data_IF_148247103640
#
_entry.id   IF_148247103640
#
_cell.length_a   1.000
_cell.length_b   1.000
_cell.length_c   1.000
_cell.angle_alpha   90.00
_cell.angle_beta   90.00
_cell.angle_gamma   90.00
#
_symmetry.space_group_name_H-M   'P 1'
#
loop_
_entity.id
_entity.type
_entity.pdbx_description
1 polymer ?
#
# COMPACT_ATOMS: atom_id res chain seq x y z
N UNK A 1 37.45 6.83 -16.36
CA UNK A 1 35.83 6.72 -15.77
C UNK A 1 35.67 5.35 -16.88
N UNK A 2 35.74 4.47 -16.56
CA UNK A 2 34.91 2.82 -17.49
C UNK A 2 33.20 3.34 -17.84
N UNK A 3 33.21 3.09 -19.44
CA UNK A 3 31.71 3.45 -19.97
C UNK A 3 30.82 2.52 -19.10
N UNK A 4 30.01 3.11 -18.59
CA UNK A 4 28.73 2.35 -18.09
C UNK A 4 28.12 1.22 -19.14
N UNK A 5 27.68 0.09 -18.65
CA UNK A 5 26.63 -0.64 -19.15
C UNK A 5 25.83 -0.09 -19.82
N UNK A 6 25.33 0.14 -21.51
CA UNK A 6 24.08 0.19 -21.79
C UNK A 6 23.26 -0.44 -21.23
N UNK A 7 22.17 0.43 -20.73
CA UNK A 7 20.94 -0.80 -19.90
C UNK A 7 19.35 -0.13 -21.06
N UNK A 8 19.28 -1.24 -21.25
CA UNK A 8 18.13 -0.74 -22.16
C UNK A 8 16.57 -0.42 -21.41
N UNK A 9 16.67 -0.58 -20.78
CA UNK A 9 15.65 -0.06 -19.52
C UNK A 9 15.42 1.29 -19.05
N UNK A 10 16.39 2.14 -19.52
CA UNK A 10 16.79 3.38 -18.75
C UNK A 10 16.67 4.30 -19.94
N UNK A 11 16.61 3.89 -21.09
CA UNK A 11 16.58 4.35 -22.60
C UNK A 11 15.26 4.55 -22.74
N UNK A 12 14.94 6.01 -22.76
CA UNK A 12 13.49 6.08 -23.48
C UNK A 12 12.79 5.75 -24.68
N UNK A 13 13.89 6.13 -25.79
CA UNK A 13 14.03 5.47 -27.23
C UNK A 13 13.01 4.38 -27.14
N UNK A 14 14.43 4.02 -26.78
CA UNK A 14 14.60 2.38 -26.91
C UNK A 14 13.05 1.51 -26.44
N UNK A 15 12.26 2.09 -25.35
CA UNK A 15 11.26 1.18 -24.61
C UNK A 15 9.84 2.01 -25.02
N UNK A 16 9.84 3.20 -25.63
CA UNK A 16 9.18 3.40 -26.93
C UNK A 16 8.79 3.15 -27.93
N UNK A 17 10.31 2.36 -28.58
CA UNK A 17 10.30 1.82 -29.79
C UNK A 17 9.56 0.25 -29.81
N UNK A 18 10.22 -0.18 -28.63
CA UNK A 18 9.39 -1.36 -28.79
C UNK A 18 8.28 -2.04 -28.02
N UNK A 19 7.63 -0.78 -27.18
CA UNK A 19 6.27 -1.17 -27.41
C UNK A 19 5.60 -0.47 -28.44
N UNK A 20 5.83 0.05 -29.35
CA UNK A 20 5.26 0.45 -30.63
C UNK A 20 5.31 -0.59 -31.33
N UNK A 21 6.61 -1.39 -31.30
CA UNK A 21 6.72 -2.42 -32.22
C UNK A 21 5.95 -3.65 -32.05
N UNK A 22 5.67 -3.57 -30.58
CA UNK A 22 4.94 -4.79 -29.79
C UNK A 22 3.75 -4.43 -30.52
N UNK A 23 3.09 -3.16 -30.01
CA UNK A 23 1.76 -3.21 -30.35
C UNK A 23 1.58 -3.62 -31.95
N UNK A 24 2.15 -3.09 -32.35
CA UNK A 24 1.74 -3.28 -33.45
C UNK A 24 1.85 -4.79 -34.46
N UNK A 25 2.96 -5.42 -34.04
CA UNK A 25 2.62 -6.41 -34.59
C UNK A 25 1.70 -7.66 -33.50
N UNK A 26 1.08 -7.46 -32.26
CA UNK A 26 0.39 -8.18 -32.09
C UNK A 26 -1.32 -7.33 -32.69
N UNK A 27 -1.19 -6.27 -32.78
CA UNK A 27 -2.52 -6.08 -33.83
C UNK A 27 -2.53 -6.52 -34.96
N UNK A 28 -1.31 -6.47 -35.94
CA UNK A 28 -1.27 -7.08 -37.02
C UNK A 28 -1.51 -8.75 -36.71
N UNK A 29 -0.80 -9.14 -36.02
CA UNK A 29 -1.10 -10.87 -35.46
C UNK A 29 -2.42 -11.17 -35.29
N UNK A 30 -3.31 -10.16 -34.94
CA UNK A 30 -5.03 -10.32 -34.57
C UNK A 30 -5.90 -10.11 -35.95
N UNK A 31 -5.38 -9.48 -36.94
CA UNK A 31 -6.11 -9.46 -38.31
C UNK A 31 -5.39 -10.85 -39.26
N UNK A 32 -4.69 -11.69 -38.68
CA UNK A 32 -4.53 -12.80 -39.43
C UNK A 32 -5.60 -13.96 -39.68
N UNK A 33 -6.31 -13.66 -40.72
CA UNK A 33 -7.23 -15.33 -41.02
C UNK A 33 -6.29 -16.40 -41.00
N UNK A 34 -6.63 -17.53 -39.46
CA UNK A 34 -6.49 -18.71 -39.38
C UNK A 34 -7.36 -19.83 -39.67
N UNK A 35 -6.73 -20.81 -40.26
CA UNK A 35 -7.73 -21.96 -40.26
C UNK A 35 -8.99 -22.60 -38.92
N UNK A 36 -9.51 -22.83 -38.90
CA UNK A 36 -10.77 -22.89 -37.91
C UNK A 36 -9.67 -24.31 -36.59
N UNK A 37 -9.39 -24.88 -37.06
CA UNK A 37 -8.53 -26.41 -36.49
C UNK A 37 -7.67 -25.66 -35.75
N UNK A 38 -6.61 -24.56 -35.79
CA UNK A 38 -5.77 -23.65 -34.97
C UNK A 38 -6.43 -22.72 -34.37
N UNK A 39 -7.37 -21.80 -34.98
CA UNK A 39 -8.13 -20.98 -34.16
C UNK A 39 -8.29 -21.12 -32.85
N UNK A 40 -8.95 -21.85 -32.38
CA UNK A 40 -9.34 -22.51 -31.37
C UNK A 40 -7.90 -22.72 -30.22
N UNK A 41 -7.20 -23.12 -30.66
CA UNK A 41 -6.27 -23.67 -29.99
C UNK A 41 -5.07 -22.58 -29.90
N UNK A 42 -4.73 -21.87 -30.76
CA UNK A 42 -3.65 -21.01 -31.00
C UNK A 42 -3.58 -19.72 -31.33
N UNK A 43 -3.18 -19.14 -30.78
CA UNK A 43 -3.07 -17.56 -31.11
C UNK A 43 -2.12 -16.96 -31.34
N UNK A 44 -1.95 -16.77 -32.45
CA UNK A 44 -0.27 -15.92 -33.25
C UNK A 44 -0.17 -14.70 -32.05
N UNK A 45 -0.43 -13.85 -32.00
CA UNK A 45 -0.69 -12.48 -31.06
C UNK A 45 0.28 -13.33 -29.61
N UNK A 46 -0.55 -14.01 -29.13
CA UNK A 46 0.01 -15.03 -27.56
C UNK A 46 1.80 -15.77 -28.34
N UNK A 47 1.51 -16.05 -28.84
CA UNK A 47 3.14 -16.18 -29.43
C UNK A 47 4.56 -15.06 -29.95
N UNK A 48 3.65 -14.09 -30.31
CA UNK A 48 4.46 -12.72 -30.64
C UNK A 48 4.46 -12.03 -28.30
N UNK A 49 3.31 -12.31 -28.06
CA UNK A 49 3.06 -12.10 -26.44
C UNK A 49 4.94 -12.37 -25.54
N UNK A 50 4.73 -14.15 -25.92
CA UNK A 50 5.82 -14.65 -25.37
C UNK A 50 7.17 -14.44 -25.75
N UNK A 51 7.44 -14.49 -26.95
CA UNK A 51 8.96 -13.86 -27.36
C UNK A 51 9.12 -12.79 -26.69
N UNK A 52 8.46 -11.85 -26.66
CA UNK A 52 8.64 -10.23 -26.24
C UNK A 52 8.66 -10.55 -24.74
N UNK A 53 8.39 -11.36 -23.89
CA UNK A 53 8.98 -11.81 -22.88
C UNK A 53 9.99 -12.47 -22.58
N UNK A 54 10.52 -13.50 -23.73
CA UNK A 54 11.44 -14.16 -23.43
C UNK A 54 12.87 -13.24 -23.54
N UNK A 55 12.73 -12.16 -24.40
CA UNK A 55 13.79 -11.50 -24.34
C UNK A 55 14.11 -10.03 -23.81
N UNK A 56 13.04 -10.12 -22.94
CA UNK A 56 13.23 -9.05 -22.09
C UNK A 56 14.75 -8.60 -21.35
N UNK A 57 15.29 -9.84 -21.41
CA UNK A 57 16.74 -10.09 -20.61
C UNK A 57 18.04 -9.29 -21.29
N UNK A 58 17.71 -9.03 -22.79
CA UNK A 58 18.47 -8.64 -23.61
C UNK A 58 19.17 -6.71 -23.14
N UNK A 59 20.31 -7.18 -22.47
CA UNK A 59 20.79 -5.91 -22.57
C UNK A 59 22.03 -5.26 -23.54
N UNK A 60 22.27 -6.14 -24.16
CA UNK A 60 23.52 -5.95 -25.26
C UNK A 60 22.81 -5.31 -26.35
N UNK A 61 23.42 -4.39 -27.06
CA UNK A 61 22.98 -3.06 -28.16
C UNK A 61 23.09 -3.83 -29.25
N UNK A 62 23.66 -4.93 -29.70
CA UNK A 62 23.87 -6.26 -31.02
C UNK A 62 22.84 -6.98 -30.69
N UNK A 63 22.40 -7.53 -29.64
CA UNK A 63 21.07 -8.45 -29.35
C UNK A 63 20.19 -7.89 -29.96
N UNK A 64 19.68 -6.80 -29.36
CA UNK A 64 18.43 -5.80 -29.44
C UNK A 64 18.52 -5.37 -30.82
N UNK A 65 19.88 -4.69 -31.60
CA UNK A 65 19.50 -4.30 -32.87
C UNK A 65 18.76 -5.69 -33.76
N UNK A 66 19.14 -6.93 -33.66
CA UNK A 66 19.31 -7.95 -34.34
C UNK A 66 17.86 -8.00 -34.20
N UNK A 67 17.50 -8.27 -32.67
CA UNK A 67 15.64 -8.61 -32.42
C UNK A 67 14.91 -7.58 -32.93
N UNK A 68 15.09 -6.33 -32.92
CA UNK A 68 14.31 -5.40 -33.34
C UNK A 68 14.38 -5.06 -35.07
N UNK A 69 15.32 -5.45 -35.60
CA UNK A 69 15.62 -5.58 -37.42
C UNK A 69 14.65 -6.99 -37.37
N UNK A 70 14.42 -8.02 -36.97
CA UNK A 70 13.70 -9.20 -36.93
C UNK A 70 12.55 -8.77 -36.98
N UNK A 71 11.79 -7.89 -35.62
CA UNK A 71 10.76 -8.02 -35.69
C UNK A 71 9.60 -6.79 -36.39
N UNK A 72 10.81 -6.24 -36.92
CA UNK A 72 10.35 -5.43 -38.02
C UNK A 72 9.90 -6.00 -39.81
N UNK A 73 10.90 -7.07 -39.69
CA UNK A 73 10.74 -8.26 -41.01
C UNK A 73 9.69 -8.68 -40.72
N UNK A 74 8.92 -9.49 -39.19
CA UNK A 74 7.87 -10.07 -38.99
C UNK A 74 6.80 -9.20 -39.32
N UNK A 75 7.07 -7.58 -38.82
CA UNK A 75 5.61 -6.78 -39.06
C UNK A 75 5.44 -6.95 -41.03
N UNK A 76 6.17 -6.61 -41.78
CA UNK A 76 6.04 -6.82 -43.49
C UNK A 76 5.43 -8.51 -43.43
N UNK A 77 5.99 -9.76 -42.82
CA UNK A 77 5.65 -10.32 -43.48
C UNK A 77 4.38 -11.08 -42.61
N UNK A 78 3.76 -10.37 -41.83
CA UNK A 78 2.31 -10.18 -40.97
C UNK A 78 1.20 -9.72 -41.61
N UNK A 79 2.15 -8.38 -42.42
CA UNK A 79 0.78 -7.49 -43.48
C UNK A 79 0.29 -8.40 -44.79
N UNK A 80 1.70 -9.14 -44.84
CA UNK A 80 1.72 -9.90 -46.20
C UNK A 80 0.54 -11.08 -46.34
N UNK A 81 0.58 -11.81 -44.66
CA UNK A 81 0.19 -13.20 -44.01
C UNK A 81 -1.75 -12.45 -44.23
N UNK A 82 -1.91 -11.40 -43.91
CA UNK A 82 -3.12 -11.06 -44.21
C UNK A 82 -4.19 -11.58 -44.88
N UNK A 83 -3.96 -12.06 -46.25
CA UNK A 83 -4.66 -12.49 -47.03
C UNK A 83 -4.37 -14.06 -47.00
N UNK A 84 -5.85 -14.70 -46.89
CA UNK A 84 -5.54 -16.37 -46.59
C UNK A 84 -4.54 -17.06 -48.05
N UNK A 85 -4.95 -16.86 -49.35
CA UNK A 85 -4.43 -17.46 -50.23
C UNK A 85 -2.62 -16.98 -50.31
N UNK A 86 -1.87 -16.25 -49.56
CA UNK A 86 -0.52 -15.79 -49.38
C UNK A 86 -0.09 -16.74 -49.47
N UNK A 87 1.43 -16.71 -49.87
CA UNK A 87 2.27 -17.66 -49.36
C UNK A 87 2.87 -17.82 -48.38
N UNK A 88 3.23 -16.11 -47.34
CA UNK A 88 3.13 -16.41 -46.22
C UNK A 88 2.36 -16.64 -44.85
N UNK A 89 1.34 -16.52 -45.50
CA UNK A 89 0.30 -17.48 -44.56
C UNK A 89 0.18 -18.78 -44.38
N UNK A 90 0.62 -19.62 -45.89
CA UNK A 90 0.96 -20.43 -45.56
C UNK A 90 2.38 -20.70 -44.84
N UNK A 91 3.33 -20.44 -45.12
CA UNK A 91 4.40 -20.66 -44.14
C UNK A 91 4.12 -20.22 -42.51
N UNK A 92 3.11 -19.25 -42.12
CA UNK A 92 2.68 -18.91 -40.99
C UNK A 92 1.74 -20.12 -40.04
N UNK A 93 1.08 -20.74 -40.99
CA UNK A 93 0.33 -22.00 -40.49
C UNK A 93 1.21 -23.44 -40.88
N UNK A 94 1.50 -23.88 -41.49
CA UNK A 94 3.18 -24.91 -41.09
C UNK A 94 3.91 -24.55 -40.17
N UNK A 95 4.21 -23.14 -39.73
CA UNK A 95 5.35 -22.57 -38.88
C UNK A 95 4.00 -23.29 -37.22
N UNK A 96 3.03 -22.99 -37.41
CA UNK A 96 1.94 -22.91 -36.11
C UNK A 96 1.82 -24.80 -36.40
N UNK A 97 1.78 -25.10 -37.22
CA UNK A 97 1.51 -26.76 -36.61
C UNK A 97 2.48 -27.55 -36.74
N UNK A 98 4.23 -27.41 -37.41
CA UNK A 98 5.13 -27.70 -36.92
C UNK A 98 5.70 -27.40 -34.83
N UNK A 99 5.12 -26.21 -34.60
CA UNK A 99 5.95 -26.16 -33.08
C UNK A 99 4.68 -26.83 -32.40
N UNK A 100 5.33 -27.95 -31.38
CA UNK A 100 4.65 -28.42 -30.66
C UNK A 100 3.47 -27.99 -30.36
N UNK A 101 2.08 -29.00 -30.48
CA UNK A 101 1.49 -28.26 -29.13
C UNK A 101 1.50 -27.98 -27.88
N UNK A 102 1.45 -26.39 -27.37
CA UNK A 102 1.22 -26.16 -26.43
C UNK A 102 0.95 -27.08 -25.43
N UNK A 103 1.86 -27.85 -24.52
CA UNK A 103 0.73 -28.13 -23.28
C UNK A 103 0.12 -27.19 -22.87
N UNK A 104 -1.40 -27.27 -22.68
CA UNK A 104 -2.49 -26.48 -22.39
C UNK A 104 -1.39 -26.73 -20.63
N UNK A 105 -0.46 -25.68 -20.34
CA UNK A 105 -0.28 -25.24 -18.42
C UNK A 105 -1.31 -25.57 -18.20
N UNK A 106 -1.18 -26.86 -17.58
CA UNK A 106 -1.87 -26.89 -16.35
C UNK A 106 -1.72 -26.07 -15.58
N UNK A 107 -2.67 -24.88 -16.24
CA UNK A 107 -3.92 -24.42 -14.96
C UNK A 107 -3.74 -25.61 -14.53
N UNK A 108 -3.38 -25.81 -13.29
CA UNK A 108 -3.82 -25.86 -12.13
C UNK A 108 -5.15 -25.71 -12.29
N UNK A 109 -6.57 -26.92 -12.89
CA UNK A 109 -7.76 -27.22 -13.03
C UNK A 109 -8.12 -25.72 -12.47
N UNK A 110 -8.64 -24.80 -13.12
CA UNK A 110 -9.47 -23.77 -12.81
C UNK A 110 -9.68 -23.78 -11.45
N UNK A 111 -9.35 -23.56 -10.23
CA UNK A 111 -9.42 -24.55 -8.65
C UNK A 111 -11.49 -24.51 -8.55
N UNK A 112 -11.48 -25.39 -8.99
CA UNK A 112 -13.15 -25.85 -9.36
C UNK A 112 -13.97 -24.39 -8.05
N UNK A 113 -14.78 -23.33 -8.72
CA UNK A 113 -14.68 -22.36 -8.48
C UNK A 113 -14.80 -21.91 -6.44
N UNK A 114 -13.17 -22.13 -6.28
CA UNK A 114 -13.00 -22.59 -4.90
C UNK A 114 -14.07 -22.22 -3.79
N UNK A 115 -14.85 -23.37 -3.86
CA UNK A 115 -16.05 -23.24 -3.03
C UNK A 115 -16.07 -21.96 -2.11
N UNK A 116 -16.57 -21.00 -2.57
CA UNK A 116 -16.65 -19.39 -2.26
C UNK A 116 -16.85 -19.48 -0.75
N UNK A 117 -15.81 -19.96 -0.37
CA UNK A 117 -15.23 -19.94 1.73
C UNK A 117 -15.96 -18.44 1.94
N UNK A 118 -16.90 -17.70 2.25
CA UNK A 118 -17.57 -16.58 2.58
C UNK A 118 -16.08 -16.15 3.09
N UNK A 119 -15.73 -14.70 2.40
CA UNK A 119 -14.44 -14.17 2.99
C UNK A 119 -14.86 -14.05 4.67
N UNK A 120 -13.88 -14.87 5.58
CA UNK A 120 -13.91 -14.67 6.75
C UNK A 120 -14.37 -12.74 7.23
N UNK A 121 -15.17 -12.74 8.01
CA UNK A 121 -15.93 -11.75 8.03
C UNK A 121 -14.41 -10.89 9.22
N UNK A 122 -14.51 -9.58 8.85
CA UNK A 122 -13.32 -8.78 9.34
C UNK A 122 -13.47 -8.31 10.80
N UNK A 123 -12.43 -8.40 11.59
CA UNK A 123 -12.21 -8.00 12.96
C UNK A 123 -13.37 -6.81 13.41
N UNK A 124 -13.00 -5.94 12.94
CA UNK A 124 -13.28 -4.82 12.88
C UNK A 124 -13.91 -4.22 12.14
N UNK A 125 -14.88 -3.85 11.52
CA UNK A 125 -15.89 -3.42 10.67
C UNK A 125 -16.15 -1.20 11.25
N UNK A 126 -16.00 -0.80 9.62
CA UNK A 126 -16.28 0.42 9.97
C UNK A 126 -18.04 0.88 9.74
N UNK A 127 -18.38 1.24 10.88
CA UNK A 127 -19.84 1.93 11.22
C UNK A 127 -19.91 3.12 11.15
N UNK A 128 -18.89 4.00 10.51
CA UNK A 128 -18.83 5.57 10.48
C UNK A 128 -20.16 5.93 8.73
N UNK A 129 -21.16 6.38 8.60
CA UNK A 129 -21.52 6.81 7.68
C UNK A 129 -20.91 7.07 6.35
N UNK A 130 -21.05 6.83 4.91
CA UNK A 130 -20.71 7.53 4.10
C UNK A 130 -20.54 9.04 4.60
N UNK A 131 -19.09 9.65 4.70
CA UNK A 131 -19.32 11.39 4.93
C UNK A 131 -18.87 11.62 6.38
N UNK A 132 -18.39 10.64 7.05
CA UNK A 132 -17.95 10.82 8.68
C UNK A 132 -16.49 10.37 9.02
N UNK A 133 -15.97 10.87 9.57
CA UNK A 133 -14.35 9.94 10.00
C UNK A 133 -14.54 8.57 10.21
N UNK A 134 -13.62 8.11 10.16
CA UNK A 134 -14.06 6.38 10.13
C UNK A 134 -13.82 6.03 11.48
N UNK A 135 -15.03 5.26 12.13
CA UNK A 135 -15.34 4.93 13.23
C UNK A 135 -15.70 3.55 13.19
N UNK A 136 -14.55 2.59 14.40
CA UNK A 136 -14.52 1.04 14.26
C UNK A 136 -15.69 0.84 15.12
N UNK A 137 -16.35 -0.70 15.09
CA UNK A 137 -17.07 -1.16 15.82
C UNK A 137 -16.49 -3.25 15.56
N UNK A 138 -16.47 -3.83 16.78
CA UNK A 138 -15.84 -5.13 16.64
C UNK A 138 -16.85 -5.59 16.41
N UNK A 139 -16.87 -6.46 15.02
CA UNK A 139 -17.87 -6.92 14.27
C UNK A 139 -18.30 -8.84 15.22
N UNK A 140 -17.27 -9.20 15.78
CA UNK A 140 -17.59 -10.42 16.45
C UNK A 140 -17.14 -10.24 17.73
N UNK A 141 -18.39 -10.38 18.98
CA UNK A 141 -18.27 -10.05 20.16
C UNK A 141 -17.59 -11.04 21.11
N UNK A 142 -17.01 -10.67 21.94
CA UNK A 142 -16.20 -11.48 23.07
C UNK A 142 -17.57 -13.02 23.41
N UNK A 143 -16.90 -13.79 23.18
CA UNK A 143 -17.76 -15.29 23.76
C UNK A 143 -17.08 -15.80 25.15
N UNK A 144 -18.75 -15.75 26.28
CA UNK A 144 -18.32 -16.40 27.04
C UNK A 144 -17.44 -17.77 27.11
N UNK A 145 -16.50 -18.27 28.63
CA UNK A 145 -15.60 -18.79 28.77
C UNK A 145 -16.41 -20.41 28.23
N UNK A 146 -17.66 -20.81 28.95
CA UNK A 146 -18.68 -21.85 28.56
C UNK A 146 -18.29 -21.85 26.84
N UNK A 147 -18.21 -21.56 26.07
CA UNK A 147 -18.12 -20.98 24.25
C UNK A 147 -16.74 -21.57 23.69
N UNK A 148 -15.63 -21.32 24.89
CA UNK A 148 -14.39 -21.43 24.81
C UNK A 148 -14.36 -23.08 24.93
N UNK A 149 -13.36 -24.02 24.12
CA UNK A 149 -13.18 -25.12 24.21
C UNK A 149 -12.09 -25.73 25.60
N UNK A 150 -12.33 -24.81 27.08
CA UNK A 150 -11.72 -25.18 28.33
C UNK A 150 -10.26 -24.87 28.41
N UNK A 151 -10.44 -23.67 27.37
CA UNK A 151 -9.44 -23.09 27.47
C UNK A 151 -8.91 -22.07 28.33
N UNK A 152 -7.96 -21.18 29.24
CA UNK A 152 -8.31 -20.02 30.01
C UNK A 152 -8.15 -18.84 29.05
N UNK A 153 -8.61 -17.82 29.25
CA UNK A 153 -8.93 -16.80 28.45
C UNK A 153 -7.13 -15.94 28.31
N UNK A 154 -7.15 -15.79 26.96
CA UNK A 154 -5.97 -15.28 26.55
C UNK A 154 -6.26 -13.76 26.10
N UNK A 155 -6.42 -12.88 26.93
CA UNK A 155 -6.13 -11.69 26.14
C UNK A 155 -5.16 -10.97 25.29
N UNK A 156 -5.64 -10.75 24.02
CA UNK A 156 -4.57 -9.78 23.12
C UNK A 156 -4.09 -8.79 23.82
N UNK A 157 -2.89 -8.09 23.03
CA UNK A 157 -2.66 -6.98 23.72
C UNK A 157 -2.04 -5.77 22.39
N UNK A 158 -2.72 -4.77 22.87
CA UNK A 158 -3.01 -3.56 21.59
C UNK A 158 -1.62 -3.38 21.56
N UNK A 159 -0.41 -3.60 20.15
CA UNK A 159 0.76 -3.02 20.13
C UNK A 159 0.75 -1.98 18.73
N UNK A 160 1.41 -1.09 18.84
CA UNK A 160 1.80 -0.35 17.82
C UNK A 160 2.96 -0.02 17.26
N UNK A 161 2.82 -0.18 15.55
CA UNK A 161 4.75 -0.33 15.22
C UNK A 161 4.83 0.95 15.50
N UNK A 162 6.15 1.38 15.10
CA UNK A 162 7.04 2.67 15.32
C UNK A 162 6.26 3.89 14.42
N UNK A 163 5.89 3.62 13.52
CA UNK A 163 4.98 4.48 12.51
C UNK A 163 3.62 5.02 13.11
N UNK A 164 3.05 3.96 13.63
CA UNK A 164 1.67 4.52 14.06
C UNK A 164 0.47 3.33 14.02
N UNK A 165 0.79 2.64 13.16
CA UNK A 165 -0.18 1.53 12.94
C UNK A 165 -0.61 0.20 13.69
N UNK A 166 -1.72 0.70 14.68
CA UNK A 166 -1.89 -0.73 15.34
C UNK A 166 -2.67 -2.14 15.04
N UNK A 167 -2.09 -2.74 16.07
CA UNK A 167 -2.51 -4.31 15.92
C UNK A 167 -2.46 -4.68 16.99
N UNK A 168 -3.47 -6.04 17.01
CA UNK A 168 -3.34 -7.15 18.14
C UNK A 168 -2.07 -8.00 17.70
N UNK A 169 -1.56 -8.40 18.83
CA UNK A 169 -0.47 -9.20 19.27
C UNK A 169 -1.11 -10.34 20.31
N UNK A 170 -1.47 -11.45 20.08
CA UNK A 170 -2.70 -12.54 20.47
C UNK A 170 -1.34 -13.46 21.09
N UNK A 171 -0.17 -13.62 20.36
CA UNK A 171 1.19 -14.55 20.75
C UNK A 171 2.22 -14.32 21.03
N UNK A 172 3.42 -14.39 21.31
CA UNK A 172 4.77 -14.25 21.45
C UNK A 172 5.11 -15.85 21.12
N UNK A 173 6.33 -15.90 20.33
CA UNK A 173 6.37 -15.03 18.90
C UNK A 173 5.19 -14.48 18.06
N UNK A 174 5.72 -13.15 17.64
CA UNK A 174 4.19 -13.20 16.06
C UNK A 174 4.20 -13.78 15.42
N UNK A 175 2.89 -14.11 14.86
CA UNK A 175 3.18 -15.24 13.42
C UNK A 175 3.88 -14.09 12.28
N UNK A 176 4.39 -15.03 11.74
CA UNK A 176 5.18 -14.58 10.68
C UNK A 176 4.48 -13.79 9.51
N UNK A 177 3.03 -14.61 8.99
CA UNK A 177 2.39 -13.83 8.23
C UNK A 177 2.12 -12.28 8.75
N UNK A 178 1.55 -12.28 9.96
CA UNK A 178 1.42 -11.15 10.46
C UNK A 178 2.25 -10.07 10.15
N UNK A 179 3.13 -10.29 10.53
CA UNK A 179 4.63 -9.88 10.62
C UNK A 179 4.95 -8.85 9.73
N UNK A 180 4.50 -9.66 8.30
CA UNK A 180 4.82 -9.65 6.74
C UNK A 180 3.68 -8.40 6.25
N UNK A 181 2.64 -8.66 6.59
CA UNK A 181 1.86 -7.92 6.77
C UNK A 181 1.85 -6.25 7.14
N UNK A 182 2.28 -6.27 8.35
CA UNK A 182 3.01 -5.24 8.40
C UNK A 182 3.68 -4.56 8.11
N UNK A 183 4.94 -5.23 7.89
CA UNK A 183 5.76 -4.55 7.36
C UNK A 183 5.69 -4.05 5.90
N UNK A 184 4.51 -4.86 4.49
CA UNK A 184 4.31 -4.48 3.80
C UNK A 184 3.80 -3.02 3.69
N UNK A 185 2.39 -3.13 4.88
CA UNK A 185 1.83 -1.82 4.62
C UNK A 185 2.31 -0.48 5.23
N UNK A 186 3.83 -0.79 6.06
CA UNK A 186 4.47 -0.05 6.73
C UNK A 186 5.52 0.64 5.64
N UNK A 187 5.86 -0.16 4.53
CA UNK A 187 6.87 0.10 3.52
C UNK A 187 5.96 0.81 2.37
N UNK A 188 4.89 1.12 2.30
CA UNK A 188 3.50 1.47 1.66
C UNK A 188 3.61 2.84 2.34
N UNK A 189 2.77 2.88 3.48
CA UNK A 189 3.53 3.98 4.07
C UNK A 189 4.58 4.70 4.09
N UNK A 190 5.86 4.36 4.46
CA UNK A 190 6.87 5.20 3.98
C UNK A 190 7.20 5.75 2.48
N UNK A 191 6.88 5.10 1.99
CA UNK A 191 6.83 5.16 0.50
C UNK A 191 6.03 6.45 0.01
N UNK A 192 4.90 7.19 0.44
CA UNK A 192 4.38 8.03 0.59
C UNK A 192 4.78 9.32 1.03
N UNK A 193 5.44 9.12 2.44
CA UNK A 193 6.23 10.28 3.01
C UNK A 193 7.57 10.65 2.01
N UNK A 194 8.11 9.67 1.47
CA UNK A 194 9.04 10.12 1.18
C UNK A 194 9.13 10.74 -0.26
N UNK A 195 7.57 10.31 -1.26
CA UNK A 195 7.55 11.24 -2.14
C UNK A 195 7.12 12.82 -1.57
N UNK A 196 6.79 13.21 -0.52
CA UNK A 196 6.13 14.39 -0.07
C UNK A 196 8.02 14.58 0.26
N UNK A 197 8.31 14.37 0.57
CA UNK A 197 9.61 14.84 1.12
C UNK A 197 10.69 14.83 -0.65
N UNK A 198 10.93 13.91 -1.59
CA UNK A 198 10.91 14.29 -2.72
C UNK A 198 10.22 15.81 -3.64
N UNK A 199 9.22 15.25 -3.26
CA UNK A 199 8.24 16.62 -3.65
C UNK A 199 9.00 18.02 -3.73
N UNK A 200 9.05 18.14 -2.03
CA UNK A 200 9.90 19.69 -1.34
C UNK A 200 11.21 19.32 -2.11
N UNK A 201 11.56 18.87 -1.94
CA UNK A 201 13.24 18.98 -1.87
C UNK A 201 13.64 19.10 -3.35
N UNK A 202 13.21 18.01 -4.42
CA UNK A 202 13.75 18.16 -5.91
C UNK A 202 12.83 18.47 -7.02
N UNK A 203 11.50 18.08 -6.81
CA UNK A 203 10.76 18.40 -7.62
C UNK A 203 9.73 20.20 -7.91
N UNK A 204 9.99 20.61 -6.30
CA UNK A 204 9.31 21.78 -5.80
C UNK A 204 10.21 22.93 -6.47
N UNK A 205 11.48 22.99 -6.17
CA UNK A 205 12.80 23.55 -6.86
C UNK A 205 12.67 23.91 -8.60
N UNK A 206 12.75 22.43 -9.02
CA UNK A 206 12.76 22.58 -10.29
C UNK A 206 11.43 22.89 -11.43
N UNK A 207 10.57 22.80 -10.26
CA UNK A 207 9.14 23.65 -11.03
C UNK A 207 9.19 25.26 -10.69
N UNK A 208 9.72 25.89 -9.72
CA UNK A 208 9.48 27.31 -9.73
C UNK A 208 10.96 27.64 -10.43
N UNK A 209 11.67 27.03 -11.38
CA UNK A 209 12.66 27.02 -12.01
C UNK A 209 12.38 27.69 -13.49
N UNK A 210 11.54 26.32 -13.98
CA UNK A 210 10.43 26.24 -15.20
C UNK A 210 9.28 27.53 -15.13
N UNK A 211 8.78 27.27 -13.97
CA UNK A 211 7.87 28.53 -14.47
C UNK A 211 8.44 29.66 -14.29
N UNK A 212 9.97 29.84 -14.01
CA UNK A 212 10.69 31.33 -14.15
C UNK A 212 11.14 31.59 -15.59
N UNK A 213 11.52 30.27 -16.38
CA UNK A 213 11.70 30.27 -17.50
C UNK A 213 10.70 30.67 -18.35
N UNK A 214 9.55 29.95 -18.11
CA UNK A 214 8.12 30.33 -19.11
C UNK A 214 7.83 31.63 -18.88
N UNK A 215 8.14 32.58 -17.86
CA UNK A 215 8.00 33.70 -17.94
C UNK A 215 8.71 34.74 -18.71
N UNK A 216 10.30 34.21 -18.60
CA UNK A 216 10.99 34.85 -19.36
C UNK A 216 11.15 34.42 -20.85
N UNK A 217 10.30 33.48 -21.36
CA UNK A 217 10.11 33.20 -22.57
C UNK A 217 8.96 33.83 -23.15
N UNK A 218 7.87 34.04 -22.27
CA UNK A 218 6.95 34.79 -22.96
C UNK A 218 6.92 36.60 -22.51
N UNK A 219 7.75 37.04 -21.89
CA UNK A 219 8.34 38.55 -21.79
C UNK A 219 9.18 38.33 -23.29
N UNK A 220 10.10 37.49 -23.95
CA UNK A 220 10.90 37.78 -24.86
C UNK A 220 9.92 37.48 -26.06
N UNK A 221 8.96 36.76 -26.45
CA UNK A 221 8.03 36.53 -27.22
C UNK A 221 7.06 37.77 -27.33
N UNK A 222 6.94 38.91 -26.30
CA UNK A 222 6.20 39.84 -26.63
C UNK A 222 7.20 40.64 -27.14
N UNK A 223 8.41 40.61 -26.66
CA UNK A 223 9.37 41.86 -27.55
C UNK A 223 9.24 41.32 -28.98
N UNK A 224 9.58 40.16 -29.39
CA UNK A 224 9.61 40.02 -31.06
C UNK A 224 8.70 39.82 -31.78
N UNK A 225 6.96 39.19 -31.08
CA UNK A 225 5.93 39.54 -31.75
C UNK A 225 5.61 40.52 -32.20
N UNK A 226 5.76 41.62 -31.47
CA UNK A 226 5.18 43.02 -31.47
C UNK A 226 3.62 43.05 -31.40
N UNK A 227 3.36 42.29 -30.20
CA UNK A 227 1.93 42.20 -29.63
C UNK A 227 0.93 41.98 -30.32
N UNK A 228 0.42 40.71 -30.17
CA UNK A 228 -0.98 39.78 -29.84
C UNK A 228 -1.18 40.07 -28.47
N UNK A 229 -1.47 41.41 -27.25
CA UNK A 229 -2.04 40.97 -25.65
C UNK A 229 -3.00 39.58 -25.56
N UNK A 230 -2.60 38.29 -25.70
CA UNK A 230 -3.00 37.34 -24.84
C UNK A 230 -3.29 38.05 -23.16
N UNK A 231 -4.38 38.29 -23.26
CA UNK A 231 -4.95 39.24 -21.50
C UNK A 231 -4.10 38.12 -20.65
N UNK A 232 -3.73 39.30 -19.86
CA UNK A 232 -2.82 38.90 -18.25
C UNK A 232 -3.93 37.89 -17.46
N UNK A 233 -5.17 37.69 -18.10
CA UNK A 233 -6.15 37.33 -16.72
C UNK A 233 -6.52 35.74 -17.24
N UNK A 234 -5.73 35.67 -18.16
CA UNK A 234 -5.89 33.97 -18.83
C UNK A 234 -4.09 33.00 -18.67
N UNK A 235 -3.12 33.67 -18.02
CA UNK A 235 -2.49 33.09 -17.43
C UNK A 235 -2.65 32.60 -16.28
N UNK A 236 -3.60 30.98 -16.27
CA UNK A 236 -4.18 30.75 -15.50
C UNK A 236 -2.91 30.25 -14.23
N UNK A 237 -3.31 30.96 -13.00
CA UNK A 237 -2.55 30.74 -12.00
C UNK A 237 -2.18 28.96 -11.93
N UNK A 238 -3.41 28.40 -12.07
CA UNK A 238 -4.01 26.74 -12.64
C UNK A 238 -2.99 25.74 -13.49
N UNK A 239 -2.43 26.78 -14.27
CA UNK A 239 -2.27 26.25 -15.43
C UNK A 239 -0.17 25.89 -15.12
N UNK A 240 0.20 26.53 -14.21
CA UNK A 240 1.71 26.83 -14.30
C UNK A 240 2.46 25.13 -13.49
N UNK A 241 3.23 24.84 -13.68
CA UNK A 241 4.17 23.70 -13.28
C UNK A 241 3.97 23.55 -11.92
N UNK A 242 4.42 24.12 -11.60
CA UNK A 242 4.75 24.46 -9.89
C UNK A 242 3.20 24.08 -8.83
N UNK A 243 2.16 25.02 -9.89
CA UNK A 243 0.39 24.79 -9.35
C UNK A 243 0.21 23.05 -9.18
N UNK A 244 0.70 22.42 -10.22
CA UNK A 244 0.32 20.88 -10.59
C UNK A 244 1.05 20.74 -9.67
N UNK A 245 2.72 20.71 -9.25
CA UNK A 245 3.16 20.01 -7.87
C UNK A 245 2.72 20.29 -6.68
N UNK A 246 2.37 21.19 -6.17
CA UNK A 246 2.04 21.70 -4.92
C UNK A 246 0.14 20.80 -4.86
N UNK A 247 -0.19 20.44 -5.92
CA UNK A 247 -1.97 19.89 -5.78
C UNK A 247 -1.13 18.42 -5.56
N UNK A 248 0.05 18.25 -6.82
CA UNK A 248 0.31 16.99 -6.15
C UNK A 248 0.86 16.23 -5.30
N UNK A 249 1.14 17.21 -4.06
CA UNK A 249 2.34 17.30 -2.72
C UNK A 249 0.82 17.43 -1.73
N UNK A 250 -0.29 18.19 -2.14
CA UNK A 250 -1.60 18.56 -0.82
C UNK A 250 -2.09 16.76 -1.02
N UNK A 251 -2.68 16.37 -2.31
CA UNK A 251 -2.93 15.24 -2.56
C UNK A 251 -1.87 13.88 -1.77
N UNK A 252 -0.81 13.91 -1.73
CA UNK A 252 -0.41 12.42 -0.94
C UNK A 252 -0.48 12.87 0.47
N UNK A 253 -0.04 14.57 0.68
CA UNK A 253 -0.77 14.93 2.69
C UNK A 253 -2.08 14.08 2.90
N UNK A 254 -3.13 14.60 2.35
CA UNK A 254 -4.26 14.20 2.91
C UNK A 254 -4.28 12.87 2.29
N UNK A 255 -3.90 12.05 1.61
CA UNK A 255 -3.56 10.33 1.85
C UNK A 255 -3.15 10.03 3.06
N UNK A 256 -1.69 10.94 3.28
CA UNK A 256 -1.15 10.58 4.74
C UNK A 256 -2.33 10.61 6.05
N UNK A 257 -2.90 11.90 5.75
CA UNK A 257 -3.47 12.20 7.21
C UNK A 257 -4.73 11.06 6.88
N UNK A 258 -5.67 10.66 6.05
CA UNK A 258 -6.87 9.68 6.04
C UNK A 258 -5.98 8.31 6.66
N UNK A 259 -5.50 7.98 6.16
CA UNK A 259 -4.10 6.69 7.10
C UNK A 259 -4.23 6.76 8.23
N UNK A 260 -3.39 8.46 8.78
CA UNK A 260 -3.77 8.46 10.16
C UNK A 260 -4.83 8.50 11.32
N UNK A 261 -5.87 8.96 10.37
CA UNK A 261 -7.31 9.13 10.84
C UNK A 261 -7.54 7.38 11.16
N UNK A 262 -7.64 7.01 10.31
CA UNK A 262 -7.99 5.39 10.09
C UNK A 262 -7.35 4.66 11.17
N UNK A 263 -6.37 4.75 10.90
CA UNK A 263 -5.14 4.42 12.08
C UNK A 263 -5.82 4.39 13.43
N UNK A 264 -5.64 5.87 13.82
CA UNK A 264 -6.04 6.04 14.98
C UNK A 264 -7.85 5.08 15.37
N UNK A 265 -8.70 5.60 14.44
CA UNK A 265 -9.93 4.73 14.78
C UNK A 265 -9.69 3.37 14.69
N UNK A 266 -8.70 2.66 14.05
CA UNK A 266 -8.94 1.35 14.05
C UNK A 266 -8.37 0.94 15.29
N UNK A 267 -7.25 1.59 15.97
CA UNK A 267 -6.72 1.40 17.18
C UNK A 267 -7.75 1.56 18.19
N UNK A 268 -8.36 2.84 18.74
CA UNK A 268 -9.38 3.04 19.76
C UNK A 268 -10.28 1.80 19.77
N UNK A 269 -11.19 1.25 18.25
CA UNK A 269 -11.84 0.05 18.57
C UNK A 269 -10.81 -0.86 19.09
N UNK A 270 -9.82 -1.74 18.67
CA UNK A 270 -8.48 -2.62 18.50
C UNK A 270 -8.69 -2.28 20.28
N UNK A 271 -8.75 -0.97 21.00
CA UNK A 271 -8.56 -0.75 22.55
C UNK A 271 -9.44 -1.34 23.53
N UNK A 272 -10.64 -0.82 22.90
CA UNK A 272 -12.05 -0.80 23.54
C UNK A 272 -11.97 -2.36 23.30
N UNK A 273 -12.02 -3.17 22.17
CA UNK A 273 -11.85 -5.02 22.32
C UNK A 273 -11.30 -5.96 23.52
N UNK A 274 -10.13 -5.00 23.05
CA UNK A 274 -9.14 -5.68 24.43
C UNK A 274 -9.47 -5.73 25.78
N UNK A 275 -10.00 -4.56 26.21
CA UNK A 275 -10.66 -3.76 27.78
C UNK A 275 -11.72 -4.47 28.24
N UNK A 276 -12.47 -4.66 27.08
CA UNK A 276 -14.08 -5.78 27.26
C UNK A 276 -12.73 -7.53 27.44
N UNK A 277 -12.73 -7.72 26.77
CA UNK A 277 -11.77 -9.00 27.25
C UNK A 277 -11.24 -9.30 28.28
N UNK A 278 -10.30 -7.82 28.87
CA UNK A 278 -10.01 -8.31 30.00
C UNK A 278 -10.82 -8.18 31.00
N UNK A 279 -12.17 -7.18 30.65
CA UNK A 279 -12.99 -7.34 31.85
C UNK A 279 -13.74 -8.57 32.09
N UNK A 280 -14.02 -9.46 30.84
CA UNK A 280 -14.55 -10.79 30.82
C UNK A 280 -13.70 -11.98 31.87
N UNK A 281 -12.27 -11.44 31.46
CA UNK A 281 -10.91 -12.74 31.96
C UNK A 281 -10.70 -12.27 33.52
N UNK A 282 -11.45 -10.97 33.94
CA UNK A 282 -11.84 -10.39 35.42
C UNK A 282 -12.62 -11.40 36.30
N UNK A 283 -13.91 -10.91 35.66
CA UNK A 283 -14.85 -11.83 35.66
C UNK A 283 -14.78 -13.21 35.84
N UNK A 284 -14.25 -14.03 34.73
CA UNK A 284 -14.58 -15.47 34.91
C UNK A 284 -13.34 -16.08 36.38
N UNK A 285 -11.93 -15.32 36.40
CA UNK A 285 -11.87 -15.28 37.35
C UNK A 285 -12.24 -14.84 39.03
N UNK A 286 -12.68 -13.96 39.21
CA UNK A 286 -13.38 -14.01 39.89
C UNK A 286 -14.21 -15.29 40.41
N UNK A 287 -15.05 -15.36 39.22
CA UNK A 287 -16.43 -16.57 39.42
C UNK A 287 -15.35 -17.64 39.61
N UNK A 288 -14.18 -17.94 38.89
CA UNK A 288 -13.42 -19.28 39.38
C UNK A 288 -12.61 -19.51 40.69
N UNK A 289 -12.46 -18.09 41.72
CA UNK A 289 -11.95 -18.11 42.98
C UNK A 289 -13.30 -18.43 43.56
N UNK A 290 -14.27 -18.04 43.68
CA UNK A 290 -15.65 -17.86 44.33
C UNK A 290 -16.04 -19.90 44.58
N UNK A 291 -16.09 -20.78 43.22
CA UNK A 291 -16.68 -22.09 43.29
C UNK A 291 -16.07 -22.68 44.16
N UNK A 292 -14.53 -23.23 44.56
CA UNK A 292 -13.62 -23.83 45.08
C UNK A 292 -13.73 -23.62 46.99
N UNK A 293 -14.61 -22.52 47.16
CA UNK A 293 -14.57 -22.21 48.50
C UNK A 293 -16.14 -22.96 49.22
N UNK A 294 -17.22 -22.97 48.34
CA UNK A 294 -18.42 -23.91 48.40
C UNK A 294 -18.32 -25.02 47.93
N UNK A 295 -17.19 -25.60 47.13
CA UNK A 295 -17.48 -27.30 46.89
C UNK A 295 -16.46 -27.87 48.44
N UNK A 296 -15.73 -27.20 49.01
CA UNK A 296 -15.00 -27.44 49.86
C UNK A 296 -15.78 -27.34 51.25
N UNK A 297 -17.29 -26.75 51.54
CA UNK A 297 -17.87 -26.79 52.29
C UNK A 297 -18.81 -27.92 52.81
N UNK A 298 -18.99 -28.56 51.15
CA UNK A 298 -20.58 -29.58 51.84
C UNK A 298 -19.99 -31.07 51.86
N UNK A 299 -18.41 -31.38 51.78
CA UNK A 299 -18.16 -32.52 51.65
C UNK A 299 -17.50 -32.80 53.19
N UNK A 300 -17.86 -32.28 54.53
CA UNK A 300 -16.80 -31.85 55.85
C UNK A 300 -17.81 -32.22 56.82
N UNK A 301 -19.17 -32.95 56.38
CA UNK A 301 -20.79 -33.02 57.24
C UNK A 301 -21.07 -34.44 57.56
N UNK A 302 -20.45 -35.13 56.74
CA UNK A 302 -20.79 -36.13 56.94
C UNK A 302 -19.81 -38.01 57.07
N UNK A 303 -19.02 -38.24 58.20
CA UNK A 303 -18.73 -39.37 58.93
C UNK A 303 -18.02 -38.83 60.26
N UNK A 304 -18.91 -39.01 61.56
CA UNK A 304 -18.50 -39.35 62.87
C UNK A 304 -18.02 -40.51 62.99
N UNK A 305 -16.83 -41.05 63.14
CA UNK A 305 -16.21 -42.00 63.89
C UNK A 305 -16.22 -43.32 63.88
N UNK A 306 -14.78 -44.10 63.73
CA UNK A 306 -13.73 -44.64 64.69
C UNK A 306 -12.62 -45.71 63.97
N UNK A 307 -11.63 -44.88 64.27
CA UNK A 307 -10.44 -46.17 64.77
C UNK A 307 -10.03 -46.76 63.72
N UNK A 308 -8.70 -46.98 63.32
CA UNK A 308 -7.96 -47.84 63.69
C UNK A 308 -6.38 -47.60 63.01
N UNK A 309 -5.55 -47.77 63.49
CA UNK A 309 -4.37 -47.84 63.48
C UNK A 309 -3.37 -48.51 62.69
N UNK A 310 -2.64 -48.32 61.62
CA UNK A 310 -1.51 -48.74 61.93
C UNK A 310 -0.38 -48.38 60.91
N UNK A 311 0.85 -48.05 61.40
CA UNK A 311 1.93 -47.78 61.04
C UNK A 311 2.58 -48.56 59.46
N UNK A 312 3.01 -47.69 58.56
CA UNK A 312 4.52 -48.14 58.15
C UNK A 312 5.32 -47.20 57.54
N UNK A 313 6.44 -46.92 58.05
CA UNK A 313 7.40 -46.09 57.61
C UNK A 313 8.62 -46.75 56.33
N UNK A 314 8.54 -45.74 55.76
CA UNK A 314 10.22 -45.82 55.42
C UNK A 314 11.02 -44.37 54.23
N UNK A 315 11.22 -43.88 54.30
CA UNK A 315 12.73 -43.13 52.87
C UNK A 315 12.33 -42.51 52.09
N UNK A 316 12.04 -41.03 52.38
CA UNK A 316 13.79 -40.33 52.12
C UNK A 316 14.43 -40.73 50.59
N UNK A 317 14.38 -39.71 49.61
CA UNK A 317 15.47 -39.62 48.46
C UNK A 317 15.18 -38.35 47.98
N UNK A 318 16.00 -36.85 48.50
CA UNK A 318 16.27 -36.16 47.73
C UNK A 318 16.75 -36.06 46.93
N UNK A 319 15.95 -35.18 45.85
CA UNK A 319 17.45 -34.41 44.43
C UNK A 319 17.04 -32.93 44.34
N UNK A 320 17.97 -32.30 44.53
CA UNK A 320 18.56 -31.10 44.59
C UNK A 320 18.60 -30.80 43.36
N UNK A 321 18.43 -29.41 42.91
CA UNK A 321 19.00 -28.26 42.31
C UNK A 321 18.07 -27.03 41.57
N UNK A 322 18.41 -25.94 41.35
CA UNK A 322 18.84 -24.88 42.60
C UNK A 322 18.16 -23.51 42.37
N UNK A 323 18.46 -23.18 43.94
CA UNK A 323 17.56 -21.47 43.69
C UNK A 323 18.86 -20.70 43.06
N UNK A 324 17.92 -20.00 41.92
CA UNK A 324 18.78 -19.17 41.20
C UNK A 324 18.39 -17.52 42.16
N UNK A 325 19.15 -17.04 43.03
CA UNK A 325 19.51 -16.13 43.49
C UNK A 325 19.71 -14.62 42.39
N UNK A 326 18.55 -14.58 42.41
CA UNK A 326 18.41 -12.56 41.61
C UNK A 326 18.66 -11.42 42.90
N UNK A 327 19.66 -11.04 43.00
CA UNK A 327 20.38 -9.74 43.98
C UNK A 327 18.84 -8.75 43.47
N UNK A 328 18.36 -7.93 44.23
CA UNK A 328 17.59 -7.24 43.78
C UNK A 328 19.21 -6.08 43.91
N UNK A 329 19.61 -5.53 42.85
CA UNK A 329 20.42 -4.38 42.72
C UNK A 329 19.19 -2.88 42.88
N UNK A 330 19.02 -2.10 43.93
CA UNK A 330 18.91 -0.90 43.80
C UNK A 330 19.61 -0.17 43.23
N UNK A 331 19.72 0.42 42.22
CA UNK A 331 20.31 1.74 41.48
C UNK A 331 19.54 2.54 41.57
N UNK A 332 19.51 3.20 42.84
CA UNK A 332 19.00 4.63 42.61
C UNK A 332 19.93 5.66 41.79
N UNK A 333 19.47 6.29 40.62
CA UNK A 333 20.02 6.96 39.92
C UNK A 333 19.00 7.84 39.15
N UNK A 334 19.46 9.44 40.14
CA UNK A 334 18.34 10.13 39.81
C UNK A 334 18.18 10.65 37.69
N UNK A 335 17.20 11.00 37.92
CA UNK A 335 17.12 11.57 36.37
C UNK A 335 17.08 12.90 36.50
N UNK A 336 18.29 13.59 35.61
CA UNK A 336 18.75 15.45 35.00
C UNK A 336 17.42 15.74 34.71
N UNK A 337 17.48 16.96 35.49
CA UNK A 337 16.72 18.24 35.03
C UNK A 337 15.78 18.39 33.11
N UNK A 338 14.28 18.28 33.00
CA UNK A 338 14.18 18.69 32.14
C UNK A 338 13.99 19.87 32.12
N UNK A 339 14.87 20.51 30.76
CA UNK A 339 14.34 21.56 29.85
C UNK A 339 13.17 21.42 29.29
N UNK A 340 12.50 22.94 29.27
CA UNK A 340 10.84 23.21 29.07
C UNK A 340 10.05 23.42 27.85
N UNK A 341 9.72 22.69 27.73
CA UNK A 341 8.84 22.30 26.70
C UNK A 341 8.78 23.56 25.39
N UNK A 342 9.17 22.74 23.96
CA UNK A 342 8.92 23.26 22.44
C UNK A 342 7.24 23.01 22.53
N UNK A 343 6.80 23.73 22.05
CA UNK A 343 5.16 23.68 21.89
C UNK A 343 5.41 22.84 20.77
N UNK A 344 4.64 21.38 20.70
CA UNK A 344 3.48 20.83 19.55
C UNK A 344 2.67 21.99 19.10
N UNK A 345 2.70 22.52 17.64
CA UNK A 345 1.43 23.43 17.25
C UNK A 345 0.60 22.79 17.15
N UNK A 346 -0.51 23.19 18.04
CA UNK A 346 -2.15 22.91 18.05
C UNK A 346 -2.79 22.28 17.06
N UNK A 347 -2.92 21.59 17.12
CA UNK A 347 -4.00 21.11 15.91
C UNK A 347 -5.17 21.28 16.62
N UNK A 348 -6.29 22.33 15.85
CA UNK A 348 -7.15 22.87 16.30
C UNK A 348 -8.23 21.85 15.35
N UNK A 349 -8.85 21.09 16.44
CA UNK A 349 -10.22 20.72 15.80
C UNK A 349 -10.99 21.46 14.44
N UNK A 350 -10.86 20.45 13.29
CA UNK A 350 -11.56 21.40 12.30
C UNK A 350 -12.00 19.93 11.49
N UNK A 351 -13.78 19.29 11.71
CA UNK A 351 -14.64 18.61 11.39
C UNK A 351 -14.81 18.86 10.00
N UNK A 352 -14.45 19.06 8.90
CA UNK A 352 -14.66 18.42 7.15
C UNK A 352 -15.82 17.87 7.00
N UNK A 353 -16.73 18.29 6.09
CA UNK A 353 -17.73 17.02 5.81
C UNK A 353 -17.18 16.33 4.49
N UNK A 354 -17.27 14.96 5.01
CA UNK A 354 -16.65 13.77 3.67
C UNK A 354 -17.54 13.65 2.70
N UNK A 355 -17.04 13.00 1.72
CA UNK A 355 -17.98 12.08 1.13
C UNK A 355 -17.22 10.69 0.72
N UNK A 356 -17.93 9.32 1.38
CA UNK A 356 -17.00 8.57 0.82
C UNK A 356 -17.29 8.01 -0.43
N UNK A 357 -15.83 7.43 -0.63
CA UNK A 357 -15.98 6.89 -2.03
C UNK A 357 -15.75 5.34 -1.71
N UNK A 358 -16.83 4.18 -2.39
CA UNK A 358 -16.38 2.77 -2.94
C UNK A 358 -15.06 2.35 -3.67
N UNK A 359 -14.50 1.58 -3.09
CA UNK A 359 -13.24 0.71 -4.44
C UNK A 359 -13.85 0.85 -5.51
N UNK A 360 -13.75 1.88 -6.52
CA UNK A 360 -13.91 1.54 -8.23
C UNK A 360 -13.14 0.70 -8.91
N UNK A 361 -14.08 0.00 -9.78
CA UNK A 361 -13.69 -1.04 -10.58
C UNK A 361 -12.35 -0.39 -11.71
N UNK A 362 -11.81 -0.89 -12.79
CA UNK A 362 -10.94 -0.92 -13.10
C UNK A 362 -10.79 0.09 -14.39
N UNK A 363 -11.57 1.53 -14.31
CA UNK A 363 -11.47 1.97 -15.30
C UNK A 363 -10.69 3.54 -15.06
N UNK A 364 -9.90 3.73 -16.00
CA UNK A 364 -8.82 4.83 -15.26
C UNK A 364 -9.05 6.27 -15.48
N UNK A 365 -10.29 6.64 -14.61
CA UNK A 365 -10.68 7.99 -14.85
C UNK A 365 -9.59 8.68 -13.71
N UNK A 366 -8.83 9.88 -14.36
CA UNK A 366 -8.13 10.93 -14.21
C UNK A 366 -8.36 11.13 -12.72
N UNK A 367 -7.49 10.83 -11.41
CA UNK A 367 -7.93 11.17 -10.41
C UNK A 367 -8.15 12.86 -10.09
N UNK A 368 -8.22 13.74 -11.17
CA UNK A 368 -7.84 15.05 -11.37
C UNK A 368 -9.00 15.56 -11.45
N UNK A 369 -9.75 14.76 -12.00
CA UNK A 369 -11.45 15.14 -13.08
C UNK A 369 -12.80 14.52 -11.75
N UNK A 370 -12.38 14.05 -10.66
CA UNK A 370 -13.77 13.43 -9.61
C UNK A 370 -14.13 14.78 -9.37
N UNK A 371 -15.33 14.74 -8.93
CA UNK A 371 -15.92 15.55 -8.02
C UNK A 371 -15.44 15.40 -6.68
N UNK A 372 -14.42 14.55 -6.16
CA UNK A 372 -14.02 14.19 -4.87
C UNK A 372 -12.60 15.33 -4.91
N UNK A 373 -12.16 15.09 -5.76
CA UNK A 373 -11.21 16.00 -6.60
C UNK A 373 -11.46 17.76 -6.65
N UNK A 374 -12.10 18.39 -6.92
CA UNK A 374 -12.66 19.51 -7.10
C UNK A 374 -13.66 19.93 -5.43
N UNK A 375 -13.75 18.83 -4.91
CA UNK A 375 -14.39 19.17 -3.45
C UNK A 375 -13.10 19.39 -2.61
N UNK A 376 -11.91 18.32 -3.33
CA UNK A 376 -10.84 18.91 -2.18
C UNK A 376 -10.00 20.30 -2.38
N UNK A 377 -9.81 20.39 -3.53
CA UNK A 377 -9.21 21.63 -4.01
C UNK A 377 -10.56 22.86 -3.17
N UNK A 378 -11.73 22.85 -3.53
CA UNK A 378 -13.08 23.77 -2.61
C UNK A 378 -12.08 23.61 -1.14
N UNK A 379 -11.81 23.14 -0.37
CA UNK A 379 -11.83 22.94 0.79
C UNK A 379 -10.02 23.15 0.96
N UNK A 380 -9.50 22.63 0.31
CA UNK A 380 -7.97 22.98 0.73
C UNK A 380 -7.41 24.65 0.01
N UNK A 381 -8.50 25.34 -0.94
CA UNK A 381 -8.56 26.39 -1.20
C UNK A 381 -7.44 27.20 -0.57
N UNK A 382 -7.44 27.65 0.77
CA UNK A 382 -6.87 28.01 1.38
C UNK A 382 -5.30 28.04 1.99
N UNK A 383 -5.17 26.73 1.82
CA UNK A 383 -3.53 26.41 2.14
C UNK A 383 -3.04 26.70 0.49
N UNK A 384 -3.69 26.19 -0.57
CA UNK A 384 -3.28 26.53 -1.82
C UNK A 384 -3.11 28.18 -1.97
N UNK A 385 -3.82 28.78 -1.81
CA UNK A 385 -3.85 30.31 -1.71
C UNK A 385 -2.53 30.31 -1.00
N UNK A 386 -2.16 30.44 0.30
CA UNK A 386 -1.44 30.84 1.16
C UNK A 386 0.50 30.18 0.78
N UNK A 387 0.35 28.92 0.01
CA UNK A 387 1.66 28.15 -0.31
C UNK A 387 1.62 29.08 -1.53
N UNK A 388 0.84 29.39 -2.29
CA UNK A 388 1.47 30.37 -3.29
C UNK A 388 2.01 31.69 -3.12
N UNK A 389 0.80 32.88 -2.11
CA UNK A 389 1.47 34.06 -1.55
C UNK A 389 2.51 33.61 -0.81
N UNK A 390 3.41 32.60 -0.17
CA UNK A 390 4.53 32.81 0.07
C UNK A 390 6.04 32.85 -0.35
N UNK A 391 5.73 32.72 -1.79
CA UNK A 391 6.69 32.96 -2.62
C UNK A 391 7.09 34.72 -3.16
N UNK A 392 5.88 35.08 -3.12
CA UNK A 392 6.20 36.13 -3.66
C UNK A 392 6.31 36.97 -2.95
N UNK A 393 6.70 37.26 -1.49
CA UNK A 393 7.49 38.05 -0.89
C UNK A 393 8.98 37.65 -0.79
N UNK A 394 8.95 36.56 -1.41
CA UNK A 394 10.50 36.17 -1.57
C UNK A 394 11.54 36.84 -2.47
N UNK A 395 10.86 37.07 -3.98
CA UNK A 395 11.14 37.71 -4.87
C UNK A 395 11.17 39.54 -4.94
N UNK A 396 10.87 40.02 -3.59
CA UNK A 396 10.31 41.50 -3.77
C UNK A 396 11.62 42.20 -2.84
N UNK A 397 12.81 40.73 -1.86
CA UNK A 397 13.71 41.57 -1.55
C UNK A 397 15.10 41.49 -2.16
N UNK A 398 15.27 41.37 -3.71
CA UNK A 398 16.51 41.78 -4.34
C UNK A 398 16.11 42.72 -5.85
N UNK A 399 15.81 43.69 -5.53
CA UNK A 399 16.16 44.65 -6.46
C UNK A 399 17.09 45.78 -5.74
N UNK A 400 18.15 46.45 -6.31
CA UNK A 400 18.81 47.16 -6.09
C UNK A 400 18.41 48.45 -6.63
N UNK A 401 17.51 49.55 -5.72
CA UNK A 401 17.48 50.76 -6.10
C UNK A 401 18.69 51.89 -6.17
N UNK A 402 18.52 52.25 -7.56
CA UNK A 402 19.43 53.51 -8.16
C UNK A 402 18.55 54.80 -7.50
N UNK A 403 20.09 55.58 -6.26
CA UNK A 403 19.37 57.00 -5.87
C UNK A 403 19.72 57.83 -6.63
N UNK A 404 18.94 58.68 -6.87
CA UNK A 404 19.34 59.75 -7.99
C UNK A 404 20.45 61.20 -8.51
#
# INVERSE_FOLDING_TARGET
MPPQPYVPARDHRHRVAALALYRALVRSARAIPLPPDLAASRSVAGLVRRRFVKHRHYTSPRLLYIAMAAGYRFLTMFAKAHTASSAENGQLVDFLRSCPPLRPRQTTSEPEPASRVPAAEPLIRNIAAACEPPRYAPSRMSRPLSSLDGRPRKVPMVAITAHGQPFLRINKPQPALLSQMIGRKETNFKKKIHKVVHINEDVMPAAECEDNWDRQMAQLMEHELGRDKVDPLDRDLYSSFRWSVILGKLWVELQIERTWQDWNARGLALHEMAERERALAEQESAEADIRPRTERRIDDDDNGDSSSSSSFSSSSSSSSSPSRNRHILLLTSNPPPRKPHSQSPNVREFTFPYRSLKPSPPNLKDPFIQPTWAALIASEKTRLTRALGDSSQSQSLLSPGVVP
#
